data_IF_432647599533
#
_entry.id   IF_432647599533
#
_cell.length_a   1.000
_cell.length_b   1.000
_cell.length_c   1.000
_cell.angle_alpha   90.00
_cell.angle_beta   90.00
_cell.angle_gamma   90.00
#
_symmetry.space_group_name_H-M   'P 1'
#
loop_
_entity.id
_entity.type
_entity.pdbx_description
1 polymer ?
#
# COMPACT_ATOMS: atom_id res chain seq x y z
N UNK A 1 -61.39 57.96 -22.34
CA UNK A 1 -60.64 57.01 -23.00
C UNK A 1 -59.19 56.77 -22.20
N UNK A 2 -59.24 55.75 -21.71
CA UNK A 2 -58.41 55.34 -20.73
C UNK A 2 -57.16 54.33 -20.92
N UNK A 3 -56.49 54.56 -21.60
CA UNK A 3 -55.38 53.38 -21.70
C UNK A 3 -54.79 52.82 -20.76
N UNK A 4 -54.85 51.53 -20.63
CA UNK A 4 -54.52 50.41 -19.24
C UNK A 4 -52.99 49.95 -19.71
N UNK A 5 -52.42 50.22 -19.50
CA UNK A 5 -50.53 49.99 -19.78
C UNK A 5 -50.61 48.55 -18.75
N UNK A 6 -50.72 47.48 -19.05
CA UNK A 6 -50.32 46.45 -18.98
C UNK A 6 -49.14 45.73 -18.98
N UNK A 7 -48.56 45.87 -17.15
CA UNK A 7 -46.69 45.58 -16.90
C UNK A 7 -46.45 44.18 -16.68
N UNK A 8 -46.04 43.79 -17.82
CA UNK A 8 -45.62 42.49 -17.80
C UNK A 8 -44.28 42.42 -16.65
N UNK A 9 -44.25 41.70 -15.56
CA UNK A 9 -43.34 41.80 -14.84
C UNK A 9 -42.73 40.10 -15.38
N UNK A 10 -41.63 40.31 -16.08
CA UNK A 10 -40.89 39.04 -16.21
C UNK A 10 -39.97 38.46 -14.97
N UNK A 11 -40.59 37.32 -14.10
CA UNK A 11 -39.83 36.55 -13.02
C UNK A 11 -38.25 35.95 -13.53
N UNK A 12 -37.52 36.58 -13.59
CA UNK A 12 -36.63 35.40 -14.10
C UNK A 12 -35.87 34.32 -12.81
N UNK A 13 -36.32 33.50 -12.73
CA UNK A 13 -35.81 32.24 -12.21
C UNK A 13 -34.26 32.10 -12.09
N UNK A 14 -33.64 32.75 -11.48
CA UNK A 14 -31.99 32.31 -10.80
C UNK A 14 -32.07 31.10 -10.78
N UNK A 15 -31.77 30.08 -11.43
CA UNK A 15 -31.38 28.71 -11.05
C UNK A 15 -29.82 29.13 -10.40
N UNK A 16 -29.79 28.89 -8.76
CA UNK A 16 -28.03 28.99 -7.90
C UNK A 16 -27.97 27.43 -8.03
N UNK A 17 -27.28 27.37 -9.50
CA UNK A 17 -26.62 26.11 -9.26
C UNK A 17 -25.95 25.52 -8.17
N UNK A 18 -26.09 24.99 -6.99
CA UNK A 18 -25.30 24.68 -5.74
C UNK A 18 -23.92 23.42 -6.43
N UNK A 19 -22.88 24.12 -6.94
CA UNK A 19 -21.46 23.25 -6.83
C UNK A 19 -21.61 22.71 -5.41
N UNK A 20 -22.06 21.18 -5.21
CA UNK A 20 -21.77 20.44 -3.85
C UNK A 20 -19.97 20.64 -4.27
N UNK A 21 -19.61 21.48 -3.24
CA UNK A 21 -17.82 21.15 -3.16
C UNK A 21 -17.92 19.87 -2.81
N UNK A 22 -17.47 18.55 -3.84
CA UNK A 22 -17.25 17.13 -3.19
C UNK A 22 -16.11 17.59 -2.27
N UNK A 23 -16.15 17.31 -0.87
CA UNK A 23 -15.09 17.13 0.35
C UNK A 23 -14.05 16.40 -0.81
N UNK A 24 -13.23 16.69 -0.59
CA UNK A 24 -11.60 16.16 -0.65
C UNK A 24 -11.34 14.96 -0.06
N UNK A 25 -11.72 13.86 0.13
CA UNK A 25 -11.49 13.07 1.30
C UNK A 25 -10.17 12.88 1.43
N UNK A 26 -9.61 13.05 2.43
CA UNK A 26 -8.35 13.15 3.13
C UNK A 26 -7.86 12.01 3.03
N UNK A 27 -7.53 11.57 1.65
CA UNK A 27 -6.71 10.23 0.71
C UNK A 27 -5.36 9.90 1.74
N UNK A 28 -4.90 9.19 3.06
CA UNK A 28 -3.99 9.61 2.83
C UNK A 28 -3.04 9.03 2.13
N UNK A 29 -1.74 9.80 1.82
CA UNK A 29 -0.38 8.87 0.97
C UNK A 29 -0.33 7.27 1.42
N UNK A 30 -0.09 6.54 -0.09
CA UNK A 30 0.29 5.03 0.22
C UNK A 30 1.40 5.04 0.15
N UNK A 31 1.81 4.48 1.42
CA UNK A 31 3.52 4.36 1.78
C UNK A 31 4.02 3.19 0.95
N UNK A 32 4.74 2.88 0.15
CA UNK A 32 5.26 1.84 -0.64
C UNK A 32 6.77 1.75 -0.15
N UNK A 33 7.26 0.42 0.08
CA UNK A 33 8.22 0.52 0.27
C UNK A 33 9.03 -0.50 -0.49
N UNK A 34 10.53 -0.71 -1.06
CA UNK A 34 10.68 -1.83 -2.11
C UNK A 34 12.50 -2.35 -1.21
N UNK A 35 12.19 -3.50 -0.72
CA UNK A 35 13.96 -3.86 -0.38
C UNK A 35 13.92 -5.37 -0.64
N UNK A 36 15.22 -5.32 -1.17
CA UNK A 36 15.99 -6.52 -0.97
C UNK A 36 16.71 -7.24 -0.12
N UNK A 37 16.42 -8.08 0.43
CA UNK A 37 16.51 -8.56 1.59
C UNK A 37 17.85 -9.52 2.08
N UNK A 38 18.59 -9.65 0.60
CA UNK A 38 19.64 -10.53 0.49
C UNK A 38 19.16 -12.05 1.19
N UNK A 39 19.35 -12.88 -0.31
CA UNK A 39 19.14 -14.12 0.12
C UNK A 39 20.17 -14.67 1.07
N UNK A 40 19.15 -15.85 1.93
CA UNK A 40 20.05 -16.55 2.92
C UNK A 40 20.99 -17.49 2.17
N UNK A 41 21.96 -17.31 1.89
CA UNK A 41 23.55 -17.67 1.68
C UNK A 41 24.36 -18.01 3.01
N UNK A 42 24.78 -19.52 3.35
CA UNK A 42 25.77 -19.89 4.30
C UNK A 42 27.03 -19.38 3.87
N UNK A 43 27.55 -18.57 2.86
CA UNK A 43 28.60 -18.05 2.59
C UNK A 43 28.80 -17.16 3.09
N UNK A 44 27.62 -16.05 3.83
CA UNK A 44 27.43 -15.07 4.63
C UNK A 44 27.98 -14.91 5.66
N UNK A 45 28.49 -15.62 6.60
CA UNK A 45 29.26 -15.77 7.74
C UNK A 45 28.67 -14.72 8.52
N UNK A 46 29.35 -13.59 8.62
CA UNK A 46 28.55 -12.80 9.96
C UNK A 46 27.34 -11.99 9.45
N UNK A 47 27.18 -12.03 8.29
CA UNK A 47 25.84 -11.08 7.32
C UNK A 47 25.03 -12.31 7.08
N UNK A 48 25.04 -13.74 7.72
CA UNK A 48 23.73 -14.41 7.42
C UNK A 48 22.70 -14.34 8.07
N UNK A 49 21.73 -14.86 7.36
CA UNK A 49 20.52 -14.41 7.64
C UNK A 49 19.54 -14.63 9.02
N UNK A 50 20.21 -15.19 9.74
CA UNK A 50 19.74 -15.81 11.03
C UNK A 50 20.26 -14.31 12.16
N UNK A 51 21.02 -13.63 11.48
CA UNK A 51 21.43 -12.30 12.58
C UNK A 51 20.93 -11.20 12.18
N UNK A 52 20.29 -11.26 10.78
CA UNK A 52 19.77 -9.82 10.25
C UNK A 52 18.25 -9.80 10.69
N UNK A 53 17.73 -11.21 10.53
CA UNK A 53 16.40 -11.20 10.48
C UNK A 53 15.49 -10.44 11.65
N UNK A 54 15.81 -10.23 12.61
CA UNK A 54 15.21 -9.28 13.72
C UNK A 54 15.39 -8.04 13.37
N UNK A 55 16.59 -7.57 13.14
CA UNK A 55 16.32 -5.77 12.23
C UNK A 55 15.90 -5.56 11.35
N UNK A 56 15.82 -6.64 10.78
CA UNK A 56 14.76 -6.16 9.26
C UNK A 56 13.49 -6.13 9.38
N UNK A 57 12.89 -6.94 10.41
CA UNK A 57 11.41 -7.23 10.84
C UNK A 57 11.58 -5.62 11.92
N UNK A 58 12.06 -5.39 13.02
CA UNK A 58 12.07 -4.16 13.56
C UNK A 58 12.51 -2.73 12.59
N UNK A 59 13.34 -2.49 11.17
CA UNK A 59 13.27 -1.80 10.41
C UNK A 59 11.68 -1.87 9.86
N UNK A 60 11.07 -2.71 9.24
CA UNK A 60 9.58 -2.51 8.58
C UNK A 60 9.16 -2.19 9.86
N UNK A 61 8.70 -2.36 10.42
CA UNK A 61 7.81 -2.34 12.03
C UNK A 61 7.74 -1.15 12.02
N UNK A 62 9.36 -0.53 11.93
CA UNK A 62 9.45 1.16 12.30
C UNK A 62 8.57 1.98 11.09
N UNK A 63 8.59 1.52 9.92
CA UNK A 63 8.53 2.53 8.56
C UNK A 63 7.25 2.44 8.21
N UNK A 64 6.64 0.98 9.18
CA UNK A 64 5.18 0.81 8.48
C UNK A 64 4.60 0.68 7.43
N UNK A 65 5.03 0.35 6.02
CA UNK A 65 4.92 0.86 5.07
C UNK A 65 3.34 -0.03 4.53
N UNK A 66 2.64 0.49 3.94
CA UNK A 66 1.47 -0.20 2.96
C UNK A 66 1.70 -1.11 2.13
N UNK A 67 2.45 -0.95 1.36
CA UNK A 67 2.79 -1.79 0.89
C UNK A 67 4.04 -2.18 0.40
N UNK A 68 4.87 -3.54 0.48
CA UNK A 68 5.87 -3.73 0.85
C UNK A 68 6.82 -4.63 -0.37
N UNK A 69 7.49 -4.81 -1.31
CA UNK A 69 7.42 -5.10 -2.15
C UNK A 69 9.10 -6.12 -1.70
N UNK A 70 9.26 -7.16 -2.35
CA UNK A 70 11.08 -7.79 -1.29
C UNK A 70 11.40 -8.56 -2.85
N UNK A 71 12.63 -8.85 -2.41
CA UNK A 71 14.08 -9.72 -3.63
C UNK A 71 14.41 -10.28 -2.69
N UNK A 72 15.14 -11.34 -3.86
CA UNK A 72 16.09 -12.55 -2.84
C UNK A 72 15.90 -13.56 -1.72
N UNK A 73 14.22 -13.40 -1.48
CA UNK A 73 13.39 -14.14 -0.58
C UNK A 73 13.98 -15.50 -0.28
N UNK A 74 14.41 -16.00 0.79
CA UNK A 74 14.24 -17.67 0.25
C UNK A 74 13.14 -18.15 1.36
N UNK A 75 12.70 -19.42 1.03
CA UNK A 75 11.43 -20.04 1.84
C UNK A 75 11.33 -19.68 3.23
N UNK A 76 12.29 -20.02 3.87
CA UNK A 76 13.29 -20.11 5.48
C UNK A 76 12.59 -18.31 5.97
N UNK A 77 13.42 -17.81 4.94
CA UNK A 77 13.71 -15.95 5.03
C UNK A 77 11.96 -15.36 5.06
N UNK A 78 10.85 -16.54 4.09
CA UNK A 78 9.38 -16.10 3.80
C UNK A 78 8.75 -16.51 5.88
N UNK A 79 8.83 -17.29 5.37
CA UNK A 79 8.45 -18.20 7.02
C UNK A 79 8.94 -17.36 8.30
N UNK A 80 10.25 -16.57 8.36
CA UNK A 80 10.55 -15.67 9.48
C UNK A 80 9.90 -13.94 9.48
N UNK A 81 9.60 -13.96 7.95
CA UNK A 81 9.09 -12.61 8.21
C UNK A 81 7.67 -12.46 8.54
N UNK A 82 6.71 -13.67 7.68
CA UNK A 82 5.64 -13.66 8.32
C UNK A 82 5.19 -14.25 9.84
N UNK A 83 6.04 -14.70 10.30
CA UNK A 83 6.18 -14.69 11.81
C UNK A 83 6.81 -13.29 12.27
N UNK A 84 7.61 -12.42 12.01
CA UNK A 84 8.16 -11.23 12.27
C UNK A 84 7.21 -10.51 12.30
N UNK A 85 6.35 -9.81 11.33
CA UNK A 85 5.71 -9.69 10.98
C UNK A 85 3.86 -9.65 10.86
N UNK A 86 3.66 -10.33 11.36
CA UNK A 86 1.97 -10.26 11.60
C UNK A 86 0.67 -9.81 11.58
N UNK A 87 1.23 -8.26 11.30
CA UNK A 87 0.02 -7.01 10.91
C UNK A 87 0.43 -7.31 9.71
N UNK A 88 1.38 -8.01 8.49
CA UNK A 88 1.44 -8.19 7.33
C UNK A 88 0.63 -9.62 6.77
N UNK A 89 0.02 -9.29 5.75
CA UNK A 89 -0.70 -10.34 4.62
C UNK A 89 0.51 -10.86 3.60
N UNK A 90 0.95 -11.36 3.74
CA UNK A 90 2.18 -11.91 2.36
C UNK A 90 1.78 -12.89 1.51
N UNK A 91 1.70 -12.55 0.24
CA UNK A 91 2.15 -13.02 -1.16
C UNK A 91 3.02 -13.28 -2.09
N UNK A 92 3.38 -14.47 -2.24
CA UNK A 92 4.50 -14.80 -3.45
C UNK A 92 4.46 -16.02 -3.06
N UNK A 93 5.37 -16.87 -4.10
CA UNK A 93 5.83 -18.32 -4.63
C UNK A 93 7.12 -18.16 -4.89
N UNK A 94 7.58 -19.48 -4.62
CA UNK A 94 9.08 -19.33 -5.43
C UNK A 94 9.05 -19.54 -6.50
N UNK A 95 9.82 -18.86 -7.51
CA UNK A 95 10.02 -18.69 -8.64
C UNK A 95 10.02 -20.49 -9.56
N UNK A 96 10.85 -21.24 -8.95
CA UNK A 96 11.53 -22.51 -9.74
C UNK A 96 10.57 -23.87 -9.86
N UNK A 97 9.41 -23.15 -8.74
CA UNK A 97 8.17 -24.32 -8.87
C UNK A 97 6.92 -23.55 -8.70
N UNK A 98 6.92 -22.80 -8.54
CA UNK A 98 5.49 -21.75 -8.27
C UNK A 98 4.93 -22.40 -7.03
N UNK A 99 5.63 -22.47 -5.95
CA UNK A 99 4.88 -22.87 -4.79
C UNK A 99 7.00 -22.49 -3.70
N UNK A 100 7.57 -23.79 -3.18
CA UNK A 100 8.70 -23.28 -2.60
C UNK A 100 10.27 -22.97 -2.48
N UNK A 101 10.34 -23.59 -3.91
CA UNK A 101 11.81 -24.02 -4.69
C UNK A 101 12.11 -22.06 -5.22
N UNK A 102 13.50 -22.12 -4.75
CA UNK A 102 13.78 -20.62 -4.80
C UNK A 102 13.53 -19.17 -4.82
N UNK A 103 14.08 -18.40 -5.33
CA UNK A 103 13.92 -17.38 -4.71
C UNK A 103 12.61 -16.73 -4.73
N UNK A 104 11.85 -15.87 -3.88
CA UNK A 104 10.50 -15.19 -4.26
C UNK A 104 10.95 -13.71 -4.27
N UNK A 105 9.83 -12.99 -4.88
CA UNK A 105 9.73 -11.32 -5.14
C UNK A 105 8.50 -11.41 -4.18
N UNK A 106 8.36 -11.63 -3.12
CA UNK A 106 6.72 -11.46 -2.14
C UNK A 106 6.42 -10.06 -2.19
N UNK A 107 5.32 -9.81 -1.96
CA UNK A 107 4.24 -8.30 -1.51
C UNK A 107 3.56 -8.73 -0.33
N UNK A 108 4.11 -7.87 0.88
CA UNK A 108 3.81 -7.60 2.08
C UNK A 108 2.76 -6.64 2.30
N UNK A 109 1.21 -6.76 2.60
CA UNK A 109 0.21 -5.51 2.83
C UNK A 109 -0.31 -5.50 4.04
N UNK A 110 -0.24 -4.33 4.36
CA UNK A 110 -0.89 -4.04 5.96
C UNK A 110 -2.51 -3.83 5.37
N UNK A 111 -3.19 -5.38 6.58
CA UNK A 111 -4.44 -5.31 6.33
C UNK A 111 -5.77 -4.95 7.01
N UNK A 112 -4.99 -3.75 7.90
CA UNK A 112 -5.79 -2.87 8.73
C UNK A 112 -6.63 -1.99 7.78
#
# INVERSE_FOLDING_TARGET
MKHIALLTCVCGLMLLGSCKKQSAQNEQPLEVMTFNVRLDAPSDSANNWKYRKDNVCQMITYYQPDLLGMQEVRHNQMEDLKQGLPQYTALGVGRDDGKEAGEYCPIFFNSH
#
